data_IF_031411907447
#
_entry.id   IF_031411907447
#
_cell.length_a   1.000
_cell.length_b   1.000
_cell.length_c   1.000
_cell.angle_alpha   90.00
_cell.angle_beta   90.00
_cell.angle_gamma   90.00
#
_symmetry.space_group_name_H-M   'P 1'
#
loop_
_entity.id
_entity.type
_entity.pdbx_description
1 polymer ?
#
# COMPACT_ATOMS: atom_id res chain seq x y z
N UNK A 1 49.25 -20.02 3.13
CA UNK A 1 48.93 -20.82 4.43
C UNK A 1 47.88 -20.93 5.49
N UNK A 2 47.27 -21.83 5.65
CA UNK A 2 46.55 -22.70 5.17
C UNK A 2 45.39 -22.94 5.48
N UNK A 3 44.37 -23.43 4.47
CA UNK A 3 44.15 -24.67 4.14
C UNK A 3 43.79 -25.80 5.03
N UNK A 4 42.16 -25.93 5.67
CA UNK A 4 42.22 -27.30 5.73
C UNK A 4 40.49 -27.41 5.29
N UNK A 5 41.10 -28.49 4.47
CA UNK A 5 39.42 -29.06 3.46
C UNK A 5 39.21 -30.16 4.57
N UNK A 6 37.92 -30.76 5.05
CA UNK A 6 37.69 -32.12 5.19
C UNK A 6 36.60 -32.69 4.44
N UNK A 7 37.21 -33.85 3.63
CA UNK A 7 35.99 -34.66 2.41
C UNK A 7 34.85 -35.32 3.58
N UNK A 8 34.02 -36.02 2.63
CA UNK A 8 33.11 -36.75 2.49
C UNK A 8 33.85 -38.46 2.67
N UNK A 9 33.14 -38.95 3.08
CA UNK A 9 32.75 -40.33 2.31
C UNK A 9 30.94 -40.89 1.96
N UNK A 10 30.98 -41.52 0.57
CA UNK A 10 30.38 -42.41 -0.07
C UNK A 10 30.08 -43.60 0.37
N UNK A 11 28.21 -44.28 0.26
CA UNK A 11 28.16 -45.40 -0.73
C UNK A 11 26.61 -45.37 -0.37
N UNK A 12 25.75 -45.09 -1.25
CA UNK A 12 25.78 -46.29 -2.46
C UNK A 12 25.02 -47.70 -1.86
N UNK A 13 23.37 -47.89 -2.21
CA UNK A 13 22.91 -48.72 -2.41
C UNK A 13 21.41 -48.82 -3.53
N UNK A 14 21.70 -48.87 -4.71
CA UNK A 14 20.35 -48.96 -5.70
C UNK A 14 19.41 -50.49 -4.78
N UNK A 15 18.24 -50.05 -5.73
CA UNK A 15 17.65 -51.35 -6.25
C UNK A 15 16.29 -50.78 -7.48
N UNK A 16 15.98 -50.89 -8.03
CA UNK A 16 15.15 -51.12 -9.20
C UNK A 16 14.10 -52.11 -9.59
N UNK A 17 12.93 -52.30 -9.55
CA UNK A 17 11.62 -52.93 -9.94
C UNK A 17 10.85 -52.16 -10.61
N UNK A 18 10.27 -52.38 -11.09
CA UNK A 18 8.91 -52.59 -12.10
C UNK A 18 9.17 -53.89 -13.00
N UNK A 19 8.00 -53.84 -13.54
CA UNK A 19 5.82 -53.82 -13.10
C UNK A 19 5.33 -55.04 -13.37
N UNK A 20 4.16 -54.81 -13.53
CA UNK A 20 3.08 -55.92 -13.65
C UNK A 20 1.61 -55.38 -13.75
N UNK A 21 1.23 -55.77 -15.07
CA UNK A 21 -0.32 -55.37 -15.55
C UNK A 21 -1.31 -56.43 -14.83
N UNK A 22 -2.79 -56.10 -15.03
CA UNK A 22 -3.55 -56.60 -15.22
C UNK A 22 -5.12 -55.67 -15.38
N UNK A 23 -5.50 -55.85 -16.51
CA UNK A 23 -6.77 -55.91 -17.24
C UNK A 23 -7.71 -56.15 -16.56
N UNK A 24 -8.98 -55.82 -15.84
CA UNK A 24 -10.04 -56.29 -15.66
C UNK A 24 -11.01 -55.17 -16.16
N UNK A 25 -11.92 -55.91 -17.49
CA UNK A 25 -13.08 -55.55 -18.24
C UNK A 25 -14.21 -56.25 -17.27
N UNK A 26 -15.15 -54.60 -17.13
CA UNK A 26 -16.64 -54.66 -16.83
C UNK A 26 -17.57 -53.60 -17.68
N UNK A 27 -17.92 -54.18 -18.45
CA UNK A 27 -19.32 -53.71 -19.45
C UNK A 27 -20.42 -53.58 -18.23
N UNK A 28 -21.29 -52.64 -17.73
CA UNK A 28 -22.14 -52.12 -18.59
C UNK A 28 -23.28 -50.88 -18.16
N UNK A 29 -23.73 -50.65 -18.94
CA UNK A 29 -25.09 -49.48 -18.78
C UNK A 29 -25.02 -48.11 -18.29
N UNK A 30 -25.65 -47.38 -18.95
CA UNK A 30 -26.04 -46.00 -19.21
C UNK A 30 -27.37 -45.63 -18.49
N UNK A 31 -27.39 -44.88 -17.45
CA UNK A 31 -28.66 -44.87 -16.99
C UNK A 31 -28.57 -42.91 -16.82
N UNK A 32 -29.33 -42.24 -17.59
CA UNK A 32 -29.32 -40.77 -17.28
C UNK A 32 -29.74 -40.40 -15.89
N UNK A 33 -28.55 -39.69 -15.41
CA UNK A 33 -28.53 -38.79 -13.89
C UNK A 33 -29.19 -37.70 -14.32
N UNK A 34 -30.56 -37.67 -13.51
CA UNK A 34 -31.41 -36.31 -13.38
C UNK A 34 -30.25 -35.07 -12.88
N UNK A 35 -30.50 -33.83 -13.39
CA UNK A 35 -30.04 -32.58 -13.25
C UNK A 35 -30.48 -31.97 -11.96
N UNK A 36 -29.90 -32.66 -10.63
CA UNK A 36 -30.31 -31.83 -9.33
C UNK A 36 -30.51 -30.21 -9.54
N UNK A 37 -31.66 -29.49 -9.08
CA UNK A 37 -31.72 -28.26 -9.05
C UNK A 37 -30.77 -27.68 -7.98
N UNK A 38 -30.05 -28.29 -7.20
CA UNK A 38 -29.02 -28.03 -6.36
C UNK A 38 -27.94 -27.41 -6.45
N UNK A 39 -27.33 -26.97 -8.02
CA UNK A 39 -26.14 -26.52 -8.34
C UNK A 39 -26.15 -25.18 -8.80
N UNK A 40 -27.29 -24.77 -8.54
CA UNK A 40 -27.12 -23.24 -8.90
C UNK A 40 -27.07 -22.15 -8.13
N UNK A 41 -27.09 -22.91 -6.41
CA UNK A 41 -26.91 -21.81 -5.35
C UNK A 41 -25.87 -21.49 -4.75
N UNK A 42 -24.51 -22.36 -5.30
CA UNK A 42 -23.19 -22.12 -4.85
C UNK A 42 -22.27 -21.25 -5.81
N UNK A 43 -22.76 -21.03 -6.78
CA UNK A 43 -22.12 -19.98 -7.76
C UNK A 43 -22.24 -18.06 -7.40
N UNK A 44 -23.35 -18.33 -6.24
CA UNK A 44 -23.70 -16.69 -6.02
C UNK A 44 -22.87 -16.13 -4.50
N UNK A 45 -22.22 -16.91 -4.12
CA UNK A 45 -21.29 -16.82 -2.80
C UNK A 45 -20.14 -16.32 -2.58
N UNK A 46 -19.71 -15.86 -3.64
CA UNK A 46 -18.01 -15.45 -4.03
C UNK A 46 -17.84 -14.47 -4.90
N UNK A 47 -17.96 -13.07 -4.31
CA UNK A 47 -17.58 -12.27 -5.35
C UNK A 47 -17.74 -10.75 -4.29
N UNK A 48 -17.56 -11.03 -2.86
CA UNK A 48 -17.40 -9.54 -1.76
C UNK A 48 -16.20 -9.78 -1.07
N UNK A 49 -14.70 -9.32 -1.88
CA UNK A 49 -13.49 -8.92 -1.31
C UNK A 49 -14.19 -8.38 -0.04
N UNK A 50 -13.60 -8.93 1.04
CA UNK A 50 -14.20 -8.68 2.78
C UNK A 50 -13.74 -6.96 2.84
N UNK A 51 -14.59 -6.24 2.70
CA UNK A 51 -13.88 -4.91 3.21
C UNK A 51 -13.25 -5.08 4.40
N UNK A 52 -11.87 -4.35 4.16
CA UNK A 52 -11.12 -3.91 5.20
C UNK A 52 -11.60 -3.75 6.47
N UNK A 53 -11.61 -4.29 7.29
CA UNK A 53 -11.94 -3.61 9.28
C UNK A 53 -11.34 -2.32 8.95
N UNK A 54 -12.05 -1.27 9.19
CA UNK A 54 -11.47 -0.21 9.67
C UNK A 54 -10.75 -0.01 11.63
N UNK A 55 -9.81 0.77 12.30
CA UNK A 55 -9.28 0.62 13.09
C UNK A 55 -9.40 1.90 13.71
N UNK A 56 -10.17 2.42 14.97
CA UNK A 56 -10.60 3.49 15.25
C UNK A 56 -9.91 4.22 16.79
N UNK A 57 -9.60 3.53 17.04
CA UNK A 57 -8.38 3.81 18.52
C UNK A 57 -7.29 2.73 18.57
N UNK A 58 -6.35 2.83 19.71
CA UNK A 58 -5.24 2.21 20.29
C UNK A 58 -5.92 0.73 20.33
N UNK A 59 -7.25 0.09 20.78
CA UNK A 59 -7.33 -1.34 21.26
C UNK A 59 -7.32 -2.07 20.22
N UNK A 60 -8.12 -1.46 18.63
CA UNK A 60 -8.29 -2.01 17.43
C UNK A 60 -6.52 -2.26 17.13
N UNK A 61 -5.49 -1.25 17.28
CA UNK A 61 -4.58 -1.09 16.43
C UNK A 61 -3.34 -2.46 17.60
N UNK A 62 -3.98 -2.69 18.78
CA UNK A 62 -3.02 -3.76 19.95
C UNK A 62 -3.64 -4.90 19.18
N UNK A 63 -4.62 -4.89 18.59
CA UNK A 63 -5.39 -5.97 18.19
C UNK A 63 -4.93 -6.87 17.32
N UNK A 64 -3.69 -6.21 16.10
CA UNK A 64 -2.85 -6.55 15.03
C UNK A 64 -1.71 -7.18 15.53
N UNK A 65 -1.65 -6.94 16.86
CA UNK A 65 0.15 -7.35 17.25
C UNK A 65 0.53 -8.89 16.82
N UNK A 66 1.50 -8.92 16.27
CA UNK A 66 2.48 -10.26 16.51
C UNK A 66 2.56 -10.87 17.71
N UNK A 67 3.18 -11.87 18.09
CA UNK A 67 3.24 -12.31 19.42
C UNK A 67 5.02 -11.66 19.90
N UNK A 68 5.43 -11.05 19.02
CA UNK A 68 6.41 -10.00 19.17
C UNK A 68 6.35 -8.69 19.42
N UNK A 69 4.90 -8.42 19.72
CA UNK A 69 5.19 -7.36 20.18
C UNK A 69 5.14 -5.47 18.76
N UNK A 70 5.06 -6.70 17.82
CA UNK A 70 4.97 -5.61 16.63
C UNK A 70 3.78 -5.52 15.79
N UNK A 71 4.02 -4.54 15.20
CA UNK A 71 2.25 -4.05 13.55
C UNK A 71 3.28 -3.43 12.70
N UNK A 72 2.59 -4.81 11.38
CA UNK A 72 2.97 -3.64 10.38
C UNK A 72 2.65 -2.90 9.48
N UNK A 73 3.24 -1.88 8.90
CA UNK A 73 2.98 -0.27 8.72
C UNK A 73 2.84 -0.88 7.16
N UNK A 74 1.49 -0.19 6.17
CA UNK A 74 2.56 -0.22 4.62
C UNK A 74 2.64 1.23 4.28
N UNK A 75 3.61 1.32 3.36
CA UNK A 75 3.98 2.80 2.85
C UNK A 75 3.58 2.50 1.30
N UNK A 76 2.82 3.88 0.77
CA UNK A 76 2.46 3.81 -0.53
C UNK A 76 3.19 4.72 -1.45
N UNK A 77 3.46 5.75 -1.00
CA UNK A 77 3.81 7.05 -1.04
C UNK A 77 5.04 7.46 -1.10
N UNK A 78 6.02 8.77 -0.01
CA UNK A 78 6.82 8.76 0.57
C UNK A 78 7.58 7.51 1.25
N UNK A 79 6.91 6.84 2.32
CA UNK A 79 7.29 5.39 2.94
C UNK A 79 7.60 4.45 2.21
N UNK A 80 7.38 4.86 0.41
CA UNK A 80 8.27 3.92 -0.17
C UNK A 80 9.63 3.75 -0.13
N UNK A 81 10.27 4.73 0.47
CA UNK A 81 11.69 4.94 0.57
C UNK A 81 12.17 4.58 2.10
N UNK A 82 12.85 3.46 2.51
CA UNK A 82 13.35 3.16 4.02
C UNK A 82 13.85 4.53 4.60
N UNK A 83 14.82 5.71 3.72
CA UNK A 83 15.36 6.53 4.60
C UNK A 83 13.66 7.53 4.90
N UNK A 84 12.99 7.39 4.33
CA UNK A 84 11.86 8.59 4.61
C UNK A 84 11.33 8.20 5.46
N UNK A 85 10.73 6.60 5.94
CA UNK A 85 10.33 5.82 6.41
C UNK A 85 11.08 6.11 7.89
N UNK A 86 12.42 5.97 8.04
CA UNK A 86 13.13 6.47 9.12
C UNK A 86 13.52 7.36 9.76
N UNK A 87 12.96 8.41 8.92
CA UNK A 87 12.83 9.63 9.26
C UNK A 87 11.55 10.26 9.73
N UNK A 88 10.68 9.31 9.79
CA UNK A 88 9.51 9.10 11.03
C UNK A 88 9.66 8.14 11.84
N UNK A 89 10.05 7.09 11.66
CA UNK A 89 10.28 5.67 12.89
C UNK A 89 11.62 5.30 12.63
N UNK A 90 12.14 6.14 13.54
CA UNK A 90 13.42 5.21 13.34
C UNK A 90 14.15 4.46 13.70
N UNK A 91 13.37 3.50 14.72
CA UNK A 91 13.83 2.47 15.15
C UNK A 91 12.71 0.95 14.27
N UNK A 92 12.04 1.13 13.21
CA UNK A 92 11.52 0.52 12.51
C UNK A 92 12.28 -0.63 11.83
N UNK A 93 11.56 -1.85 11.62
CA UNK A 93 12.06 -3.25 11.31
C UNK A 93 11.59 -3.39 10.28
N UNK A 94 12.23 -4.48 9.77
CA UNK A 94 11.96 -5.67 8.76
C UNK A 94 11.62 -4.79 7.38
N UNK A 95 11.81 -3.61 7.19
CA UNK A 95 11.44 -2.81 6.08
C UNK A 95 11.67 -3.83 4.61
N UNK A 96 10.28 -3.97 3.66
CA UNK A 96 10.52 -4.90 2.55
C UNK A 96 9.29 -4.34 1.74
N UNK A 97 9.38 -5.23 0.32
CA UNK A 97 8.05 -4.82 -0.71
C UNK A 97 7.14 -5.72 -0.59
N UNK A 98 6.09 -5.41 -0.52
CA UNK A 98 4.74 -6.16 -1.00
C UNK A 98 3.76 -5.55 -2.07
N UNK A 99 3.32 -6.60 -2.57
CA UNK A 99 1.72 -6.31 -2.88
C UNK A 99 0.12 -6.11 -2.32
N UNK A 100 -0.35 -5.24 -2.21
CA UNK A 100 -1.79 -4.81 -1.85
C UNK A 100 -2.77 -4.96 -3.11
N UNK A 101 -3.57 -6.16 -2.92
CA UNK A 101 -4.84 -5.79 -3.60
C UNK A 101 -6.07 -5.49 -3.03
N UNK A 102 -7.02 -4.77 -4.39
CA UNK A 102 -8.22 -3.65 -4.57
C UNK A 102 -8.18 -2.77 -4.04
N UNK A 103 -6.98 -2.06 -4.09
CA UNK A 103 -6.61 -0.41 -3.74
C UNK A 103 -5.86 0.77 -5.09
N UNK A 104 -5.95 1.84 -5.54
CA UNK A 104 -5.10 2.46 -5.75
C UNK A 104 -4.50 3.68 -5.00
N UNK A 105 -3.78 3.89 -5.85
CA UNK A 105 -2.62 5.41 -5.09
C UNK A 105 -3.50 6.19 -6.11
N UNK A 106 -3.86 7.61 -5.27
CA UNK A 106 -4.16 8.90 -6.38
C UNK A 106 -3.74 10.12 -5.44
N UNK A 107 -3.23 10.75 -6.20
CA UNK A 107 -2.83 12.49 -5.71
C UNK A 107 -3.93 13.57 -6.15
N UNK A 108 -4.76 12.99 -4.41
CA UNK A 108 -6.10 14.09 -4.57
C UNK A 108 -6.31 14.65 -2.93
N UNK A 109 -5.39 14.49 -2.17
CA UNK A 109 -5.11 14.66 -1.06
C UNK A 109 -4.61 16.09 -0.97
N UNK A 110 -5.23 17.51 -0.51
CA UNK A 110 -4.80 18.11 0.30
C UNK A 110 -3.79 18.28 1.42
N UNK A 111 -2.61 18.10 1.36
CA UNK A 111 -1.11 17.96 2.84
C UNK A 111 -1.10 20.05 3.36
N UNK A 112 -1.37 20.12 4.41
CA UNK A 112 -1.19 21.28 4.73
C UNK A 112 0.32 21.45 5.43
N UNK A 113 1.04 20.64 5.20
CA UNK A 113 2.21 20.71 5.55
C UNK A 113 2.90 21.11 4.01
N UNK A 114 2.17 20.68 3.25
CA UNK A 114 2.96 21.27 1.90
C UNK A 114 2.97 22.72 1.63
N UNK A 115 1.96 23.73 2.02
CA UNK A 115 2.26 25.29 2.31
C UNK A 115 2.98 25.70 3.31
N UNK A 116 2.77 25.06 4.36
CA UNK A 116 4.00 25.25 5.15
C UNK A 116 5.43 25.33 5.31
N UNK A 117 6.11 24.03 4.25
CA UNK A 117 7.31 24.04 4.01
C UNK A 117 7.12 25.01 1.93
N UNK A 118 6.62 25.67 1.78
CA UNK A 118 6.42 26.37 0.60
C UNK A 118 7.08 25.69 -0.59
N UNK A 119 6.10 24.17 -0.80
CA UNK A 119 6.09 23.11 -2.23
C UNK A 119 5.09 23.30 -3.08
N UNK A 120 3.77 23.40 -1.72
CA UNK A 120 2.49 23.75 -2.77
C UNK A 120 3.10 25.02 -3.89
N UNK A 121 2.31 24.64 -5.01
CA UNK A 121 2.03 25.59 -5.93
C UNK A 121 0.25 26.64 -6.02
N UNK A 122 0.19 26.86 -5.44
CA UNK A 122 -1.29 26.97 -5.20
C UNK A 122 -2.28 27.92 -6.73
N UNK A 123 -0.90 28.87 -7.78
CA UNK A 123 -1.46 28.78 -8.80
C UNK A 123 -2.00 28.29 -9.83
N UNK A 124 -1.15 26.90 -9.59
CA UNK A 124 -1.49 25.92 -10.54
C UNK A 124 -2.08 24.61 -9.97
N UNK A 125 -2.56 25.04 -8.82
CA UNK A 125 -3.05 23.58 -8.24
C UNK A 125 -1.97 22.30 -8.09
N UNK A 126 -0.94 22.41 -8.21
CA UNK A 126 0.52 21.60 -7.73
C UNK A 126 0.35 21.39 -6.19
N UNK A 127 -0.55 21.09 -5.89
CA UNK A 127 -0.63 21.02 -4.05
C UNK A 127 -1.28 19.53 -4.04
N UNK A 128 -1.23 18.87 -4.73
CA UNK A 128 -1.61 17.28 -3.77
C UNK A 128 -0.56 16.38 -3.13
N UNK A 129 -1.18 15.94 -2.22
CA UNK A 129 -0.29 14.46 -1.37
C UNK A 129 -0.86 13.20 -2.19
N UNK A 130 -0.36 12.28 -1.72
CA UNK A 130 -0.86 11.12 -2.04
C UNK A 130 -1.76 9.93 -1.39
N UNK A 131 -2.95 9.63 -1.84
CA UNK A 131 -3.88 8.86 -0.44
C UNK A 131 -4.47 7.70 -1.59
N UNK A 132 -4.78 6.99 -0.77
CA UNK A 132 -5.13 5.01 -1.36
C UNK A 132 -6.63 5.01 -1.27
N UNK A 133 -7.20 4.84 -1.88
CA UNK A 133 -8.83 4.19 -1.80
C UNK A 133 -8.83 2.71 -2.64
N UNK A 134 -10.29 2.01 -2.09
CA UNK A 134 -10.44 0.90 -2.81
C UNK A 134 -10.79 1.05 -4.12
N UNK A 135 -10.06 0.12 -4.59
CA UNK A 135 -10.51 -0.11 -6.44
C UNK A 135 -10.48 -1.60 -6.31
N UNK A 136 -11.37 -2.34 -6.45
CA UNK A 136 -11.53 -3.86 -7.18
C UNK A 136 -10.57 -3.81 -8.59
N UNK A 137 -9.77 -4.65 -8.78
CA UNK A 137 -9.47 -5.58 -10.20
C UNK A 137 -7.84 -4.54 -9.92
N UNK A 138 -7.59 -3.41 -9.16
CA UNK A 138 -6.03 -3.07 -8.91
C UNK A 138 -5.03 -3.06 -7.96
N UNK A 139 -3.72 -3.33 -8.04
CA UNK A 139 -3.16 -3.87 -7.28
C UNK A 139 -1.95 -3.07 -7.26
N UNK A 140 -1.28 -3.02 -6.06
CA UNK A 140 -0.43 -1.62 -5.47
C UNK A 140 1.17 -2.31 -5.25
N UNK A 141 2.30 -2.06 -5.16
CA UNK A 141 3.19 -2.74 -5.12
C UNK A 141 3.87 -1.47 -4.06
N UNK A 142 4.34 -1.62 -2.73
CA UNK A 142 3.96 -1.25 -1.41
C UNK A 142 5.10 -1.85 -0.75
N UNK A 143 5.20 -0.85 0.31
CA UNK A 143 6.54 -1.17 1.29
C UNK A 143 5.66 -1.82 2.69
N UNK A 144 6.36 -2.78 3.23
CA UNK A 144 5.68 -2.91 4.82
C UNK A 144 6.96 -2.77 5.92
N UNK A 145 6.75 -2.20 6.55
CA UNK A 145 7.50 -2.20 8.14
C UNK A 145 7.09 -2.10 9.01
N UNK A 146 7.69 -3.19 10.10
CA UNK A 146 7.32 -3.10 11.43
C UNK A 146 7.68 -1.74 12.27
N UNK A 147 6.58 -1.54 13.55
CA UNK A 147 7.00 -0.64 14.10
C UNK A 147 6.37 -1.35 15.72
N UNK A 148 7.23 -0.93 17.01
CA UNK A 148 6.81 -1.59 18.20
C UNK A 148 5.37 -1.26 19.22
N UNK A 149 4.61 -2.01 19.57
CA UNK A 149 3.28 -1.05 20.59
C UNK A 149 3.37 0.36 21.22
N UNK A 150 4.99 0.00 21.67
CA UNK A 150 4.59 1.67 22.22
C UNK A 150 5.07 2.76 20.82
N UNK A 151 5.29 2.66 19.81
CA UNK A 151 5.37 3.79 18.86
C UNK A 151 3.50 3.85 18.68
N UNK A 152 2.85 3.04 18.66
CA UNK A 152 1.05 3.14 18.22
C UNK A 152 0.78 4.84 18.18
N UNK A 153 0.50 5.16 19.81
CA UNK A 153 0.08 6.29 19.87
C UNK A 153 0.64 7.39 18.92
N UNK A 154 1.88 7.61 18.95
CA UNK A 154 2.34 8.60 17.98
C UNK A 154 1.89 8.47 16.25
N UNK A 155 2.11 6.95 15.85
CA UNK A 155 1.51 6.69 14.75
C UNK A 155 0.14 7.31 14.52
N UNK A 156 -0.63 7.30 15.09
CA UNK A 156 -2.16 7.74 15.68
C UNK A 156 -2.15 9.47 15.25
N UNK A 157 -1.71 10.08 16.36
CA UNK A 157 -1.37 11.41 16.15
C UNK A 157 -0.88 12.15 15.11
N UNK A 158 0.02 11.36 14.33
CA UNK A 158 0.43 11.56 13.66
C UNK A 158 -0.18 11.66 12.16
N UNK A 159 -0.95 10.26 12.08
CA UNK A 159 -1.76 10.22 11.18
C UNK A 159 -2.94 10.25 10.72
N UNK A 160 -3.56 11.24 11.65
CA UNK A 160 -4.41 11.60 12.08
C UNK A 160 -5.67 12.32 10.92
N UNK A 161 -5.02 12.40 9.80
CA UNK A 161 -6.14 12.74 8.57
C UNK A 161 -6.47 11.66 8.30
N UNK A 162 -5.92 10.61 8.38
CA UNK A 162 -6.69 9.29 7.43
C UNK A 162 -6.93 8.31 8.31
N UNK A 163 -8.03 7.46 7.30
CA UNK A 163 -8.63 6.22 8.30
C UNK A 163 -7.59 5.20 8.01
N UNK A 164 -7.49 4.53 9.52
CA UNK A 164 -7.10 3.25 9.29
C UNK A 164 -7.46 2.19 9.15
N UNK A 165 -7.48 1.20 8.16
CA UNK A 165 -7.81 0.01 7.71
C UNK A 165 -6.64 -1.19 8.04
N UNK A 166 -7.08 -1.59 8.25
CA UNK A 166 -6.39 -3.67 8.66
C UNK A 166 -7.00 -4.17 7.15
N UNK A 167 -5.43 -4.56 6.79
CA UNK A 167 -5.57 -5.42 5.63
C UNK A 167 -4.60 -6.56 5.30
N UNK A 168 -4.47 -7.36 4.42
CA UNK A 168 -3.44 -8.55 4.31
C UNK A 168 -2.71 -8.19 3.24
N UNK A 169 -2.02 -7.54 3.27
CA UNK A 169 -0.55 -7.79 2.00
C UNK A 169 -0.44 -9.15 1.78
N UNK A 170 0.51 -9.30 0.72
CA UNK A 170 0.85 -10.47 -0.12
C UNK A 170 2.77 -9.99 -0.52
N UNK A 171 3.50 -10.79 0.04
CA UNK A 171 5.00 -11.24 -1.28
C UNK A 171 4.84 -10.97 -2.44
N UNK A 172 5.77 -10.68 -3.30
CA UNK A 172 5.51 -10.04 -4.43
C UNK A 172 5.30 -11.63 -5.59
N UNK A 173 5.33 -12.87 -4.83
CA UNK A 173 5.60 -13.95 -5.74
C UNK A 173 3.86 -14.35 -4.79
N UNK A 174 2.70 -13.69 -4.41
CA UNK A 174 1.65 -14.05 -3.87
C UNK A 174 1.44 -14.64 -2.69
N UNK A 175 2.36 -14.67 -1.80
CA UNK A 175 1.94 -15.50 -0.16
C UNK A 175 1.29 -14.11 0.41
N UNK A 176 0.25 -14.96 1.25
CA UNK A 176 -0.14 -13.73 2.15
C UNK A 176 0.70 -13.70 3.22
N UNK A 177 0.53 -12.43 3.90
CA UNK A 177 1.21 -12.58 5.11
C UNK A 177 0.34 -13.43 6.28
N UNK A 178 1.05 -13.47 7.13
CA UNK A 178 0.22 -14.20 8.59
C UNK A 178 -0.25 -13.01 9.57
N UNK A 179 0.35 -12.01 9.30
CA UNK A 179 -0.22 -10.71 10.43
C UNK A 179 -1.13 -9.83 9.67
N UNK A 180 -2.10 -8.94 9.68
CA UNK A 180 -2.57 -8.05 9.21
C UNK A 180 -1.28 -6.72 9.36
N UNK A 181 -1.50 -5.67 8.11
CA UNK A 181 -1.14 -4.58 8.60
C UNK A 181 -1.78 -3.20 8.18
N UNK A 182 -1.32 -2.36 9.44
CA UNK A 182 -1.86 -1.00 8.49
C UNK A 182 -1.93 -0.28 7.80
N UNK A 183 -2.87 0.20 6.56
CA UNK A 183 -2.99 1.00 5.77
C UNK A 183 -3.30 2.10 6.39
N UNK A 184 -2.66 3.90 5.66
CA UNK A 184 -3.57 4.71 5.96
C UNK A 184 -4.62 5.28 4.58
N UNK A 185 -5.57 4.81 4.60
CA UNK A 185 -6.74 5.28 3.54
C UNK A 185 -6.98 6.99 3.22
N UNK A 186 -7.73 6.90 2.37
CA UNK A 186 -8.42 8.56 2.46
C UNK A 186 -9.97 8.45 3.29
N UNK A 187 -10.32 9.41 4.15
CA UNK A 187 -12.01 9.46 4.53
C UNK A 187 -12.82 10.23 3.01
N UNK A 188 -13.60 10.66 3.06
CA UNK A 188 -14.84 11.68 2.69
C UNK A 188 -14.23 13.04 3.59
N UNK A 189 -14.35 14.42 3.30
CA UNK A 189 -14.43 14.99 3.39
C UNK A 189 -15.53 15.17 4.62
N UNK A 190 -16.82 14.95 4.70
CA UNK A 190 -17.67 14.48 5.44
C UNK A 190 -17.71 13.54 6.82
N UNK A 191 -16.99 12.16 6.66
CA UNK A 191 -16.36 11.47 7.15
C UNK A 191 -15.15 12.08 8.32
N UNK A 192 -14.52 12.69 7.76
CA UNK A 192 -12.68 13.44 8.19
C UNK A 192 -14.02 14.59 9.10
N UNK A 193 -14.68 15.08 9.06
CA UNK A 193 -15.54 16.27 9.76
C UNK A 193 -15.76 15.93 10.98
N UNK A 194 -16.96 14.56 10.48
CA UNK A 194 -17.51 13.82 11.23
C UNK A 194 -16.66 13.31 12.54
N UNK A 195 -15.87 12.61 12.15
CA UNK A 195 -15.49 11.45 12.74
C UNK A 195 -13.67 12.21 13.60
N UNK A 196 -13.02 12.98 12.76
CA UNK A 196 -11.79 12.96 13.35
C UNK A 196 -11.83 14.92 14.00
N UNK A 197 -12.92 15.64 13.37
CA UNK A 197 -13.40 16.85 14.35
C UNK A 197 -14.10 16.88 14.85
N UNK A 198 -15.39 15.76 15.25
CA UNK A 198 -16.14 15.46 15.80
C UNK A 198 -17.68 16.44 15.83
N UNK A 199 -17.69 16.75 14.56
CA UNK A 199 -18.49 18.13 13.63
C UNK A 199 -18.12 19.35 14.24
N UNK A 200 -16.88 19.66 14.90
CA UNK A 200 -16.71 21.17 15.30
C UNK A 200 -15.68 21.57 14.12
N UNK A 201 -16.21 22.59 13.98
CA UNK A 201 -15.51 23.82 12.91
C UNK A 201 -14.46 24.33 13.31
N UNK A 202 -14.40 24.83 14.08
CA UNK A 202 -13.17 25.36 14.72
C UNK A 202 -11.99 24.72 14.76
N UNK A 203 -12.16 22.87 14.80
CA UNK A 203 -10.50 22.04 14.74
C UNK A 203 -10.69 21.85 13.12
N UNK A 204 -11.58 22.10 12.40
CA UNK A 204 -11.41 21.78 10.96
C UNK A 204 -10.63 23.09 10.62
N UNK A 205 -10.98 24.36 10.78
CA UNK A 205 -10.27 25.45 10.55
C UNK A 205 -9.24 26.00 11.03
N UNK A 206 -8.66 24.73 12.12
CA UNK A 206 -7.46 25.51 12.77
C UNK A 206 -6.33 24.62 12.31
N UNK A 207 -6.87 23.19 11.43
CA UNK A 207 -6.18 22.42 10.90
C UNK A 207 -5.65 23.04 9.03
N UNK A 208 -6.66 23.23 8.64
CA UNK A 208 -6.79 23.47 6.77
C UNK A 208 -7.11 25.01 6.59
N UNK A 209 -7.90 25.27 7.23
CA UNK A 209 -8.19 26.68 7.16
C UNK A 209 -7.22 27.97 7.22
N UNK A 210 -6.45 28.19 7.82
CA UNK A 210 -5.14 28.69 7.77
C UNK A 210 -4.53 29.41 6.29
N UNK A 211 -4.87 27.89 5.92
CA UNK A 211 -4.59 27.80 4.01
C UNK A 211 -5.02 27.61 3.31
N UNK A 212 -6.23 28.06 3.75
CA UNK A 212 -7.63 28.59 2.39
C UNK A 212 -7.85 26.72 1.98
N UNK A 213 -7.84 25.84 2.83
CA UNK A 213 -8.03 24.46 2.14
C UNK A 213 -9.52 24.14 2.79
N UNK A 214 -10.72 23.91 1.88
CA UNK A 214 -11.84 24.10 2.40
C UNK A 214 -12.08 22.60 1.94
N UNK A 215 -11.40 21.55 1.22
CA UNK A 215 -11.67 20.35 0.77
C UNK A 215 -10.13 19.54 0.73
N UNK A 216 -10.28 18.66 1.80
CA UNK A 216 -9.39 17.85 2.05
C UNK A 216 -8.78 16.42 0.77
N UNK A 217 -10.08 16.39 -0.09
CA UNK A 217 -9.91 15.03 -0.82
C UNK A 217 -10.67 15.71 -2.17
N UNK A 218 -9.56 16.33 -2.62
CA UNK A 218 -10.06 17.17 -4.23
C UNK A 218 -10.14 15.93 -5.16
N UNK A 219 -10.95 16.72 -6.54
CA UNK A 219 -10.54 16.11 -7.54
C UNK A 219 -10.06 16.79 -8.81
N UNK A 220 -9.83 18.03 -8.42
CA UNK A 220 -9.51 19.13 -9.16
C UNK A 220 -8.09 20.03 -9.24
N UNK A 221 -7.00 18.74 -8.70
CA UNK A 221 -5.70 19.39 -8.03
C UNK A 221 -4.81 18.37 -8.79
N UNK A 222 -3.71 18.98 -8.86
CA UNK A 222 -2.39 18.31 -9.30
C UNK A 222 -1.53 18.17 -8.35
N UNK A 223 -0.77 16.74 -8.97
CA UNK A 223 0.73 16.71 -7.53
C UNK A 223 1.82 17.77 -7.32
N UNK A 224 1.62 17.90 -6.19
CA UNK A 224 3.03 18.45 -5.45
C UNK A 224 4.34 18.21 -6.36
N UNK A 225 5.03 19.35 -7.10
CA UNK A 225 6.41 18.62 -7.93
C UNK A 225 7.16 17.68 -6.95
N UNK A 226 7.39 18.72 -6.15
CA UNK A 226 8.85 17.80 -5.29
C UNK A 226 7.79 16.62 -4.44
N UNK A 227 7.03 16.60 -4.28
CA UNK A 227 6.61 15.71 -3.42
C UNK A 227 6.33 14.45 -4.55
N UNK A 228 5.91 14.67 -5.60
CA UNK A 228 5.32 13.27 -6.80
C UNK A 228 7.05 12.74 -7.40
N UNK A 229 7.99 13.56 -7.32
CA UNK A 229 9.24 13.39 -7.64
C UNK A 229 9.80 12.01 -6.38
N UNK A 230 9.76 13.22 -5.37
CA UNK A 230 10.28 12.01 -4.42
C UNK A 230 9.88 10.28 -4.63
N UNK A 231 8.23 10.50 -4.25
CA UNK A 231 7.90 9.41 -4.28
C UNK A 231 8.24 8.45 -5.69
N UNK A 232 8.18 8.71 -6.74
CA UNK A 232 8.70 8.15 -8.33
C UNK A 232 10.11 7.77 -8.07
N UNK A 233 11.01 8.72 -7.27
CA UNK A 233 12.43 8.08 -7.10
C UNK A 233 12.44 6.89 -5.91
N UNK A 234 11.39 6.84 -4.86
CA UNK A 234 11.39 5.93 -4.12
C UNK A 234 11.17 5.03 -4.75
N UNK A 235 9.75 4.57 -5.12
CA UNK A 235 9.26 3.55 -5.80
C UNK A 235 10.58 3.16 -7.50
N UNK A 236 11.24 3.54 -7.82
CA UNK A 236 12.26 3.15 -8.61
C UNK A 236 13.61 2.65 -7.85
N UNK A 237 14.05 3.20 -6.99
CA UNK A 237 14.61 2.98 -5.42
C UNK A 237 14.42 1.36 -4.78
N UNK A 238 13.46 0.80 -5.37
CA UNK A 238 12.79 -0.60 -4.71
C UNK A 238 13.06 -1.09 -5.83
N UNK A 239 12.95 -0.66 -7.11
CA UNK A 239 13.16 -1.83 -8.49
C UNK A 239 12.22 -1.81 -9.81
N UNK A 240 12.43 -2.55 -10.48
CA UNK A 240 11.30 -2.25 -12.05
C UNK A 240 10.00 -2.53 -11.58
N UNK A 241 9.72 -3.24 -10.59
CA UNK A 241 8.26 -3.90 -10.21
C UNK A 241 8.22 -2.74 -9.66
N UNK A 242 8.18 -2.21 -8.76
CA UNK A 242 7.83 -1.52 -8.00
C UNK A 242 7.70 0.29 -8.86
N UNK A 243 8.48 0.42 -9.52
CA UNK A 243 8.58 2.05 -10.33
C UNK A 243 7.58 1.72 -11.62
N UNK A 244 7.41 0.42 -12.16
CA UNK A 244 6.01 0.54 -13.64
C UNK A 244 5.09 0.49 -12.59
N UNK A 245 4.88 -0.10 -11.54
CA UNK A 245 3.61 -0.02 -10.69
C UNK A 245 3.42 1.40 -10.13
N UNK A 246 4.31 2.29 -10.18
CA UNK A 246 4.32 3.19 -9.55
C UNK A 246 3.31 4.45 -10.44
N UNK A 247 4.09 4.43 -11.68
CA UNK A 247 3.97 5.05 -12.91
C UNK A 247 2.34 4.51 -13.31
N UNK A 248 1.93 3.93 -13.13
CA UNK A 248 0.69 3.13 -14.19
C UNK A 248 -0.13 3.00 -13.20
N UNK A 249 -0.05 2.51 -12.14
CA UNK A 249 -1.12 2.28 -10.74
C UNK A 249 -0.71 3.49 -10.04
N UNK A 250 -0.93 4.52 -10.21
CA UNK A 250 -1.14 5.70 -9.33
C UNK A 250 -2.04 6.58 -10.48
N UNK A 251 -2.81 7.58 -9.95
CA UNK A 251 -3.28 8.14 -10.97
C UNK A 251 -3.33 9.57 -10.27
N UNK A 252 -3.68 11.12 -11.22
CA UNK A 252 -4.39 12.40 -10.83
C UNK A 252 -5.64 11.98 -10.13
N UNK A 253 -5.77 12.99 -9.39
CA UNK A 253 -7.36 13.32 -8.40
C UNK A 253 -8.10 12.95 -9.25
N UNK A 254 -8.15 13.22 -10.74
CA UNK A 254 -8.94 12.75 -11.70
C UNK A 254 -9.41 11.23 -12.07
N UNK A 255 -8.83 10.38 -11.48
CA UNK A 255 -9.01 8.79 -11.49
C UNK A 255 -8.39 8.21 -12.96
N UNK A 256 -8.27 8.77 -13.72
CA UNK A 256 -8.20 8.45 -15.02
C UNK A 256 -6.42 8.53 -15.46
N UNK A 257 -6.02 9.59 -15.65
CA UNK A 257 -4.87 10.03 -16.00
C UNK A 257 -3.75 9.57 -14.92
N UNK A 258 -3.04 8.47 -15.23
CA UNK A 258 -2.19 7.80 -14.94
C UNK A 258 -0.39 8.68 -14.64
N UNK A 259 0.52 8.44 -13.61
CA UNK A 259 1.45 9.41 -13.65
C UNK A 259 2.32 8.97 -14.36
N UNK A 260 2.81 8.26 -15.44
CA UNK A 260 3.36 7.67 -16.60
C UNK A 260 2.80 8.71 -17.50
N UNK A 261 1.65 8.62 -17.87
CA UNK A 261 1.27 9.71 -19.01
C UNK A 261 1.29 11.67 -18.27
N UNK A 262 0.85 11.46 -17.03
CA UNK A 262 1.09 12.79 -16.54
C UNK A 262 2.48 13.97 -16.99
N UNK A 263 4.06 12.69 -16.24
CA UNK A 263 5.02 13.07 -16.71
C UNK A 263 5.36 13.30 -17.89
N UNK A 264 4.92 12.57 -19.05
CA UNK A 264 5.00 12.76 -20.19
C UNK A 264 4.36 14.02 -21.00
N UNK A 265 3.46 14.45 -20.18
CA UNK A 265 2.89 15.83 -20.67
C UNK A 265 2.83 16.84 -19.92
N UNK A 266 1.92 17.03 -19.17
CA UNK A 266 1.51 18.25 -18.25
C UNK A 266 2.48 18.17 -16.94
N UNK A 267 2.87 17.33 -16.80
CA UNK A 267 3.99 17.40 -15.35
C UNK A 267 5.41 17.09 -15.76
N UNK A 268 5.88 17.28 -17.52
CA UNK A 268 6.98 17.24 -17.48
C UNK A 268 8.03 17.98 -16.54
N UNK A 269 8.95 17.96 -16.35
CA UNK A 269 9.93 18.68 -16.07
C UNK A 269 9.87 18.65 -14.43
N UNK A 270 9.32 17.91 -13.79
CA UNK A 270 8.72 17.62 -12.61
C UNK A 270 9.85 16.08 -12.31
N UNK A 271 10.95 15.28 -12.75
CA UNK A 271 12.12 15.12 -12.66
C UNK A 271 13.07 15.95 -12.39
N UNK A 272 13.03 16.58 -13.09
CA UNK A 272 14.10 17.65 -12.96
C UNK A 272 13.86 18.48 -11.57
N UNK A 273 13.08 18.66 -11.41
CA UNK A 273 12.47 20.04 -9.96
C UNK A 273 13.43 19.29 -8.63
N UNK A 274 14.23 19.93 -8.12
CA UNK A 274 15.33 19.77 -7.10
C UNK A 274 14.20 20.69 -5.63
N UNK A 275 13.94 20.11 -4.67
CA UNK A 275 13.51 20.47 -3.65
C UNK A 275 14.16 21.73 -3.02
N UNK A 276 14.13 22.04 -2.24
CA UNK A 276 14.47 23.19 -1.64
C UNK A 276 15.57 22.47 -0.65
N UNK A 277 16.69 23.08 -0.53
CA UNK A 277 17.86 22.35 0.39
C UNK A 277 18.07 22.14 1.90
N UNK A 278 16.59 23.06 2.48
CA UNK A 278 15.74 22.77 3.45
C UNK A 278 15.66 21.22 3.66
N UNK A 279 14.61 20.78 2.27
CA UNK A 279 13.62 19.78 2.27
C UNK A 279 14.92 18.68 1.51
N UNK A 280 15.82 18.82 1.16
CA UNK A 280 16.68 17.78 0.95
C UNK A 280 16.78 16.42 0.74
N UNK A 281 16.94 15.97 2.33
CA UNK A 281 17.00 15.19 2.67
C UNK A 281 15.61 14.08 2.92
N UNK A 282 15.04 14.83 2.91
CA UNK A 282 13.45 14.31 3.73
C UNK A 282 12.90 14.11 1.51
N UNK A 283 13.25 15.00 0.85
CA UNK A 283 12.56 14.91 -0.87
C UNK A 283 13.44 14.57 -1.90
N UNK A 284 14.80 14.04 -1.57
CA UNK A 284 15.89 13.75 -2.92
C UNK A 284 15.62 12.95 -3.51
N UNK A 285 14.36 12.02 -3.19
CA UNK A 285 14.68 10.71 -3.21
C UNK A 285 15.15 9.55 -2.44
#
# INVERSE_FOLDING_TARGET
MNIVSINFPFQLSSLAFRPSHQRATFSLSFAPRSVSKTAMASAALRSSTPVPAELNDESDFESLLSPDGYISICGFGSLLSERSARSTFPDLANFRTAQLKSFRRVFAHVAPVFFERGIAKPETMEISSLSVEPCEGETLVITVFEIRKSEIPDFIKREVEFRFLAVLPETLDGHAFDFPAVLCARYSDEEFFNIRCKGNKEIYFQQYGRWNIDKIWRDDVLPCRVYLRHCVLAAKNLGETAYNNFLDHTYLADRKTSIREYLATTGSGIMEEQPPESLKHRYGG
#
